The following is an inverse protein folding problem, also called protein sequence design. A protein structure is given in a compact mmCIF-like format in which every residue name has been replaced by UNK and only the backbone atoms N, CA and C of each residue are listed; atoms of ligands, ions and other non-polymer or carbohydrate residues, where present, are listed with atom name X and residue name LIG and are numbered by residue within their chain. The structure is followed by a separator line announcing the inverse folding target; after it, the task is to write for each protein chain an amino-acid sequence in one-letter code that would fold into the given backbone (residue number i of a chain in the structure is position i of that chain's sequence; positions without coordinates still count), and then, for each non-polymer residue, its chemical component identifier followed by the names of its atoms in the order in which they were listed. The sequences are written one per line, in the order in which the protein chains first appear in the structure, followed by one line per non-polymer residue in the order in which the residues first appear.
data_IF_970495550036
#
_entry.id   IF_970495550036
#
_cell.length_a   1.000
_cell.length_b   1.000
_cell.length_c   1.000
_cell.angle_alpha   90.00
_cell.angle_beta   90.00
_cell.angle_gamma   90.00
#
_symmetry.space_group_name_H-M   'P 1'
#
loop_
_entity.id
_entity.type
_entity.pdbx_description
1 polymer ?
#
# COMPACT_ATOMS: atom_id res chain seq x y z
N UNK A 1 -61.78 -36.05 57.98
CA UNK A 1 -60.17 -36.85 58.02
C UNK A 1 -59.84 -36.79 56.24
N UNK A 2 -60.96 -36.00 55.05
CA UNK A 2 -60.55 -36.58 54.33
C UNK A 2 -59.37 -35.08 53.29
N UNK A 3 -59.41 -34.10 54.15
CA UNK A 3 -58.49 -32.91 53.41
C UNK A 3 -57.03 -33.48 53.46
N UNK A 4 -56.80 -33.44 54.09
CA UNK A 4 -55.19 -34.19 54.02
C UNK A 4 -54.26 -34.45 52.61
N UNK A 5 -55.04 -35.76 52.24
CA UNK A 5 -54.65 -36.57 51.11
C UNK A 5 -54.31 -35.51 49.61
N UNK A 6 -55.49 -34.65 49.82
CA UNK A 6 -55.44 -33.38 48.37
C UNK A 6 -54.51 -32.75 48.50
N UNK A 7 -54.10 -31.96 49.65
CA UNK A 7 -53.15 -31.65 50.24
C UNK A 7 -51.45 -31.85 49.86
N UNK A 8 -51.53 -33.22 50.38
CA UNK A 8 -50.68 -33.93 49.95
C UNK A 8 -50.08 -34.20 48.54
N UNK A 9 -51.11 -34.54 47.47
CA UNK A 9 -50.91 -34.51 46.37
C UNK A 9 -50.69 -33.05 45.73
N UNK A 10 -50.59 -31.72 45.75
CA UNK A 10 -51.08 -30.42 45.71
C UNK A 10 -49.60 -30.43 45.85
N UNK A 11 -48.97 -30.60 46.92
CA UNK A 11 -47.11 -30.26 47.36
C UNK A 11 -46.66 -31.05 46.43
N UNK A 12 -47.12 -32.22 46.37
CA UNK A 12 -46.29 -33.23 45.63
C UNK A 12 -46.04 -32.33 43.86
N UNK A 13 -47.20 -32.51 43.53
CA UNK A 13 -46.94 -31.37 42.09
C UNK A 13 -46.58 -30.16 42.22
N UNK A 14 -46.62 -29.26 43.04
CA UNK A 14 -45.95 -28.31 43.24
C UNK A 14 -44.28 -28.69 43.46
N UNK A 15 -43.59 -29.39 44.13
CA UNK A 15 -42.69 -29.82 44.03
C UNK A 15 -41.55 -30.38 43.39
N UNK A 16 -42.73 -31.14 42.26
CA UNK A 16 -42.27 -31.25 40.63
C UNK A 16 -41.92 -30.05 40.03
N UNK A 17 -43.13 -28.79 40.10
CA UNK A 17 -43.18 -28.38 39.59
C UNK A 17 -42.00 -26.99 39.15
N UNK A 18 -41.42 -26.79 40.89
CA UNK A 18 -40.45 -25.96 41.48
C UNK A 18 -39.00 -26.97 40.71
N UNK A 19 -39.22 -28.32 40.82
CA UNK A 19 -38.01 -28.69 40.61
C UNK A 19 -37.37 -28.62 38.86
N UNK A 20 -38.29 -28.42 38.32
CA UNK A 20 -38.49 -28.86 36.66
C UNK A 20 -38.08 -27.31 36.49
N UNK A 21 -38.72 -26.22 36.76
CA UNK A 21 -38.26 -24.81 36.71
C UNK A 21 -36.93 -24.66 36.87
N UNK A 22 -36.25 -25.30 37.71
CA UNK A 22 -35.37 -24.83 38.28
C UNK A 22 -33.82 -25.86 37.75
N UNK A 23 -34.22 -26.65 36.95
CA UNK A 23 -33.70 -27.61 35.92
C UNK A 23 -33.90 -26.77 34.48
N UNK A 24 -35.06 -25.92 34.11
CA UNK A 24 -35.26 -25.16 33.03
C UNK A 24 -34.14 -23.79 33.55
N UNK A 25 -33.83 -23.09 34.36
CA UNK A 25 -33.30 -22.19 34.69
C UNK A 25 -32.21 -22.70 34.30
N UNK A 26 -31.52 -23.70 35.56
CA UNK A 26 -30.27 -23.74 34.91
C UNK A 26 -29.81 -24.25 33.54
N UNK A 27 -30.82 -24.41 32.55
CA UNK A 27 -30.24 -25.05 31.48
C UNK A 27 -30.16 -23.23 30.53
N UNK A 28 -31.38 -22.58 30.47
CA UNK A 28 -31.03 -21.06 30.21
C UNK A 28 -29.98 -20.55 30.70
N UNK A 29 -29.27 -20.32 31.73
CA UNK A 29 -28.16 -19.78 32.33
C UNK A 29 -27.09 -20.55 31.46
N UNK A 30 -26.82 -21.71 31.44
CA UNK A 30 -25.46 -22.56 30.75
C UNK A 30 -25.75 -21.68 28.90
N UNK A 31 -27.07 -22.09 28.80
CA UNK A 31 -27.04 -20.81 27.38
C UNK A 31 -26.68 -19.14 27.32
N UNK A 32 -26.96 -18.94 28.17
CA UNK A 32 -26.86 -17.32 28.00
C UNK A 32 -25.27 -17.42 27.87
N UNK A 33 -24.45 -18.20 29.25
CA UNK A 33 -22.96 -18.24 29.10
C UNK A 33 -22.21 -18.63 27.77
N UNK A 34 -23.09 -19.83 27.04
CA UNK A 34 -22.43 -20.10 25.89
C UNK A 34 -22.37 -18.89 24.81
N UNK A 35 -23.33 -18.10 24.68
CA UNK A 35 -23.41 -17.31 23.79
C UNK A 35 -22.90 -16.06 24.36
N UNK A 36 -22.73 -15.80 25.49
CA UNK A 36 -21.75 -14.84 25.88
C UNK A 36 -20.14 -15.24 25.89
N UNK A 37 -19.81 -16.52 25.93
CA UNK A 37 -18.79 -17.22 25.30
C UNK A 37 -18.19 -16.76 23.47
N UNK A 38 -19.37 -17.13 23.14
CA UNK A 38 -18.88 -17.03 21.86
C UNK A 38 -19.18 -15.44 20.90
N UNK A 39 -19.80 -14.46 22.04
CA UNK A 39 -19.88 -13.14 21.58
C UNK A 39 -18.43 -12.28 22.17
N UNK A 40 -17.28 -12.97 23.28
CA UNK A 40 -16.35 -12.32 23.70
C UNK A 40 -15.13 -12.90 22.57
N UNK A 41 -15.61 -13.79 21.94
CA UNK A 41 -14.73 -14.52 20.88
C UNK A 41 -14.90 -13.12 19.50
N UNK A 42 -13.87 -12.66 19.09
CA UNK A 42 -13.66 -11.41 18.56
C UNK A 42 -14.64 -11.35 17.10
N UNK A 43 -15.36 -11.02 16.86
CA UNK A 43 -15.83 -11.16 15.12
C UNK A 43 -14.94 -11.55 13.89
N UNK A 44 -13.67 -10.61 14.20
CA UNK A 44 -12.72 -11.09 13.22
C UNK A 44 -12.04 -12.22 13.10
N UNK A 45 -12.31 -13.10 14.13
CA UNK A 45 -12.19 -14.19 13.98
C UNK A 45 -13.00 -15.49 12.98
N UNK A 46 -14.16 -14.72 12.68
CA UNK A 46 -15.53 -15.67 12.03
C UNK A 46 -15.12 -15.34 10.84
N UNK A 47 -14.62 -13.94 10.28
CA UNK A 47 -14.52 -14.19 8.72
C UNK A 47 -13.95 -14.99 7.99
N UNK A 48 -13.98 -15.27 6.93
CA UNK A 48 -13.24 -16.26 6.32
C UNK A 48 -12.09 -15.76 5.65
N UNK A 49 -10.61 -16.64 5.39
CA UNK A 49 -9.23 -15.95 5.07
C UNK A 49 -9.52 -14.96 4.13
N UNK A 50 -10.28 -14.90 3.03
CA UNK A 50 -10.84 -14.35 1.90
C UNK A 50 -11.13 -12.95 1.85
N UNK A 51 -12.43 -12.84 3.08
CA UNK A 51 -12.63 -11.57 3.80
C UNK A 51 -11.64 -10.87 4.29
N UNK A 52 -10.63 -11.54 5.44
CA UNK A 52 -9.83 -10.54 6.00
C UNK A 52 -8.33 -10.25 4.95
N UNK A 53 -8.00 -11.19 3.68
CA UNK A 53 -7.16 -10.84 3.38
C UNK A 53 -7.74 -9.65 2.55
N UNK A 54 -8.76 -9.41 1.53
CA UNK A 54 -9.52 -8.29 1.19
C UNK A 54 -9.61 -6.90 2.24
N UNK A 55 -9.76 -7.43 3.66
CA UNK A 55 -9.68 -6.30 4.40
C UNK A 55 -8.24 -5.64 4.57
N UNK A 56 -7.20 -6.78 4.67
CA UNK A 56 -5.40 -6.24 4.68
C UNK A 56 -5.35 -5.88 3.06
N UNK A 57 -5.80 -5.76 2.15
CA UNK A 57 -5.29 -5.34 0.45
C UNK A 57 -5.91 -3.78 1.12
N UNK A 58 -7.25 -3.37 1.68
CA UNK A 58 -7.81 -2.10 2.03
C UNK A 58 -7.14 -1.02 2.97
N UNK A 59 -6.92 -1.99 4.40
CA UNK A 59 -5.74 -1.24 5.15
C UNK A 59 -4.41 -1.09 4.79
N UNK A 60 -3.50 -1.70 3.54
CA UNK A 60 -2.53 -1.37 2.68
C UNK A 60 -2.38 -0.15 2.22
N UNK A 61 -3.49 -0.25 1.08
CA UNK A 61 -4.34 0.27 0.11
C UNK A 61 -4.22 1.74 0.81
N UNK A 62 -4.98 2.09 1.66
CA UNK A 62 -5.67 3.23 2.15
C UNK A 62 -4.51 4.11 3.21
N UNK A 63 -3.70 2.62 3.58
CA UNK A 63 -2.11 3.55 3.98
C UNK A 63 -1.18 4.59 2.96
N UNK A 64 -1.73 4.19 2.02
CA UNK A 64 -0.98 4.62 0.74
C UNK A 64 -1.68 6.18 -0.49
N UNK A 65 -2.56 5.72 -0.29
CA UNK A 65 -3.66 6.82 -1.12
C UNK A 65 -3.86 8.14 -0.84
N UNK A 66 -3.33 8.62 0.26
CA UNK A 66 -2.90 10.38 1.15
C UNK A 66 -1.61 10.53 0.74
N UNK A 67 -1.38 11.44 -0.85
CA UNK A 67 -0.39 12.10 -0.94
C UNK A 67 -0.49 13.18 0.35
N UNK A 68 -1.35 13.69 0.79
CA UNK A 68 -0.56 14.79 1.64
C UNK A 68 -0.44 13.98 3.28
N UNK A 69 -0.75 12.81 3.60
CA UNK A 69 -0.72 12.46 4.60
C UNK A 69 0.51 11.99 5.28
N UNK A 70 1.84 11.84 3.88
CA UNK A 70 2.99 11.85 3.96
C UNK A 70 3.62 13.51 4.17
N UNK A 71 2.89 14.68 4.26
CA UNK A 71 3.54 15.57 4.45
C UNK A 71 2.90 15.98 6.21
N UNK A 72 1.85 15.43 6.88
CA UNK A 72 1.15 15.76 8.51
C UNK A 72 1.42 14.74 9.31
N UNK A 73 1.68 13.33 8.79
CA UNK A 73 2.63 11.92 9.28
C UNK A 73 3.81 11.86 9.58
N UNK A 74 4.53 12.66 9.30
CA UNK A 74 6.03 12.74 9.61
C UNK A 74 6.55 12.60 10.45
N UNK A 75 5.96 12.57 11.79
CA UNK A 75 6.90 12.41 13.06
C UNK A 75 6.47 10.85 13.75
N UNK A 76 5.57 10.31 13.42
CA UNK A 76 5.38 9.05 14.30
C UNK A 76 4.92 7.60 13.08
N UNK A 77 4.18 7.99 12.01
CA UNK A 77 3.44 6.87 11.20
C UNK A 77 3.78 6.58 9.88
N UNK A 78 5.34 7.19 9.28
CA UNK A 78 5.68 6.89 7.74
C UNK A 78 6.33 5.55 7.83
N UNK A 79 6.76 5.07 9.15
CA UNK A 79 7.14 3.89 8.84
C UNK A 79 6.29 2.79 9.13
N UNK A 80 5.19 2.93 9.61
CA UNK A 80 4.27 1.53 9.27
C UNK A 80 4.11 1.05 8.73
N UNK A 81 4.91 0.07 8.22
CA UNK A 81 4.28 -1.38 7.22
C UNK A 81 3.39 -2.11 7.60
N UNK A 82 2.16 -1.76 7.42
CA UNK A 82 1.04 -2.57 7.98
C UNK A 82 0.85 -3.43 7.19
N UNK A 83 1.25 -4.14 6.54
CA UNK A 83 1.86 -5.65 6.29
C UNK A 83 2.38 -6.31 7.39
N UNK A 84 3.49 -5.81 8.03
CA UNK A 84 4.34 -6.49 8.95
C UNK A 84 3.53 -6.18 10.41
N UNK A 85 2.71 -5.47 10.52
CA UNK A 85 1.92 -5.31 11.96
C UNK A 85 0.96 -6.05 11.52
N UNK A 86 0.10 -6.43 10.46
CA UNK A 86 -1.05 -7.30 10.23
C UNK A 86 -0.64 -9.27 10.56
N UNK A 87 0.96 -9.36 10.03
CA UNK A 87 1.55 -10.72 10.18
C UNK A 87 1.93 -10.81 11.45
N UNK A 88 1.80 -9.93 12.06
CA UNK A 88 2.36 -9.64 14.17
C UNK A 88 1.23 -10.01 14.87
N UNK A 89 -0.27 -9.76 14.48
CA UNK A 89 -1.58 -9.59 15.22
C UNK A 89 -1.56 -11.41 15.80
N UNK A 90 -2.11 -12.42 15.10
CA UNK A 90 -1.85 -13.53 15.62
C UNK A 90 -1.50 -14.73 14.86
N UNK A 91 -1.37 -15.78 15.13
CA UNK A 91 -1.18 -17.02 14.02
C UNK A 91 -1.90 -17.09 12.36
N UNK A 92 -3.28 -16.73 12.70
CA UNK A 92 -4.11 -16.97 11.66
C UNK A 92 -3.38 -15.64 10.57
N UNK A 93 -3.37 -14.71 11.16
CA UNK A 93 -3.27 -13.33 10.39
C UNK A 93 -2.18 -13.27 9.85
N UNK A 94 -0.91 -14.02 10.60
CA UNK A 94 0.73 -14.25 9.74
C UNK A 94 0.18 -15.11 8.68
N UNK A 95 -0.40 -16.13 8.64
CA UNK A 95 -0.79 -17.29 7.85
C UNK A 95 -1.20 -16.29 6.89
N UNK A 96 -2.13 -15.70 6.75
CA UNK A 96 -3.21 -14.74 5.75
C UNK A 96 -2.02 -13.78 5.20
N UNK A 97 -1.55 -13.00 5.68
CA UNK A 97 -0.63 -12.28 5.73
C UNK A 97 0.37 -12.45 4.55
N UNK A 98 1.13 -13.26 5.18
CA UNK A 98 2.41 -13.83 4.73
C UNK A 98 2.28 -15.02 3.46
N UNK A 99 1.01 -15.56 2.73
CA UNK A 99 0.52 -15.67 1.85
C UNK A 99 -0.30 -14.62 1.16
N UNK A 100 -0.39 -13.50 1.32
CA UNK A 100 -0.79 -12.57 0.13
C UNK A 100 -0.31 -11.89 -0.02
N UNK A 101 0.01 -12.34 -1.13
CA UNK A 101 1.20 -11.76 -1.74
C UNK A 101 1.37 -10.35 -2.27
N UNK A 102 -0.23 -9.38 -2.33
CA UNK A 102 -0.56 -8.17 -3.07
C UNK A 102 0.37 -7.07 -2.09
N UNK A 103 0.22 -7.70 -0.38
CA UNK A 103 0.65 -6.59 0.63
C UNK A 103 2.14 -6.45 0.39
N UNK A 104 2.84 -7.67 -0.32
CA UNK A 104 4.19 -7.37 -0.51
C UNK A 104 4.89 -6.67 -1.53
N UNK A 105 3.70 -6.68 -2.71
CA UNK A 105 4.09 -6.07 -4.40
C UNK A 105 4.39 -4.42 -3.93
N UNK A 106 4.54 -3.60 -2.86
CA UNK A 106 4.66 -2.73 -2.84
C UNK A 106 5.62 -2.58 -2.11
N UNK A 107 7.06 -1.82 -2.78
CA UNK A 107 7.94 -2.02 -1.94
C UNK A 107 8.48 -0.43 -1.84
N UNK A 108 8.49 -0.12 -0.59
CA UNK A 108 9.21 1.47 0.29
C UNK A 108 10.38 0.96 0.02
N UNK A 109 11.38 1.79 -0.62
CA UNK A 109 12.58 1.85 -1.23
C UNK A 109 13.79 3.11 -0.05
N UNK A 110 13.91 3.45 0.73
CA UNK A 110 15.11 4.41 1.36
C UNK A 110 16.36 3.60 2.08
N UNK A 111 17.23 4.94 1.59
CA UNK A 111 19.07 4.22 1.87
C UNK A 111 19.21 3.80 2.76
N UNK A 112 18.26 3.96 4.32
CA UNK A 112 18.54 3.01 5.49
C UNK A 112 17.67 1.94 5.66
N UNK A 113 17.55 0.93 4.20
CA UNK A 113 16.40 0.39 4.47
C UNK A 113 17.56 -1.46 5.00
N UNK A 114 17.16 -2.16 5.56
CA UNK A 114 17.57 -3.17 5.70
C UNK A 114 17.32 -4.05 4.10
N UNK A 115 18.93 -5.14 3.95
CA UNK A 115 18.55 -5.68 2.53
C UNK A 115 17.80 -6.91 2.81
N UNK A 116 17.72 -7.43 4.18
CA UNK A 116 17.27 -8.74 4.58
C UNK A 116 15.55 -7.78 4.45
N UNK A 117 15.28 -7.11 4.71
CA UNK A 117 13.68 -6.79 4.38
C UNK A 117 13.36 -6.53 3.39
N UNK A 118 14.23 -5.88 1.97
CA UNK A 118 14.21 -5.74 1.01
C UNK A 118 13.95 -6.85 0.40
N UNK A 119 15.01 -8.29 0.62
CA UNK A 119 14.46 -9.80 -0.06
C UNK A 119 13.64 -10.09 0.77
N UNK A 120 13.16 -9.99 1.55
CA UNK A 120 11.67 -10.60 1.91
C UNK A 120 10.62 -10.17 1.46
N UNK A 121 10.57 -8.70 0.85
CA UNK A 121 9.10 -8.31 0.35
C UNK A 121 9.46 -8.50 -1.10
N UNK A 122 10.37 -8.68 -1.93
CA UNK A 122 10.54 -9.61 -3.00
C UNK A 122 10.76 -11.25 -2.86
N UNK A 123 10.83 -11.89 -2.18
CA UNK A 123 10.60 -13.24 -1.98
C UNK A 123 8.63 -13.42 -1.88
N UNK A 124 8.50 -12.41 -1.17
CA UNK A 124 6.90 -12.82 -0.66
C UNK A 124 5.92 -11.69 -1.92
N UNK A 125 6.42 -11.27 -2.62
CA UNK A 125 5.54 -10.64 -3.54
C UNK A 125 5.52 -11.58 -4.82
N UNK A 126 6.29 -12.79 -4.86
CA UNK A 126 5.93 -13.75 -5.64
C UNK A 126 6.07 -13.06 -6.85
N UNK A 127 5.05 -13.93 -8.09
CA UNK A 127 4.81 -13.13 -9.66
C UNK A 127 4.23 -12.01 -9.64
N UNK A 128 3.85 -11.29 -8.68
CA UNK A 128 2.96 -9.70 -8.65
C UNK A 128 3.98 -8.80 -9.17
N UNK A 129 2.97 -8.07 -10.16
CA UNK A 129 3.65 -6.69 -10.42
C UNK A 129 4.14 -5.94 -9.07
N UNK A 130 5.16 -5.32 -9.13
CA UNK A 130 6.07 -4.33 -8.38
C UNK A 130 5.44 -2.96 -8.45
N UNK A 131 4.97 -2.49 -6.94
CA UNK A 131 4.62 -0.80 -7.22
C UNK A 131 5.83 -0.32 -6.11
N UNK A 132 7.03 0.50 -6.62
CA UNK A 132 8.16 0.89 -5.92
C UNK A 132 8.10 2.51 -5.50
N UNK A 133 7.97 2.75 -4.33
CA UNK A 133 8.12 3.84 -3.87
C UNK A 133 9.52 4.19 -3.25
N UNK A 134 10.46 5.05 -3.96
CA UNK A 134 11.82 6.19 -3.39
C UNK A 134 11.40 6.86 -2.61
N UNK A 135 11.74 6.71 -1.59
CA UNK A 135 11.50 7.39 -0.32
C UNK A 135 13.13 8.29 0.29
N UNK A 136 12.98 9.58 0.73
CA UNK A 136 14.44 10.03 0.65
C UNK A 136 14.35 11.05 2.27
N UNK A 137 12.94 10.72 2.88
CA UNK A 137 13.12 11.08 4.20
C UNK A 137 13.90 10.80 5.30
N UNK A 138 14.87 10.45 5.23
CA UNK A 138 16.37 10.53 6.00
C UNK A 138 17.80 11.16 5.65
N UNK A 139 17.73 12.51 5.64
CA UNK A 139 18.23 13.32 5.23
C UNK A 139 19.82 13.45 6.22
N UNK A 140 19.91 12.40 6.82
CA UNK A 140 21.15 12.30 7.45
C UNK A 140 21.86 11.29 7.40
N UNK A 141 21.74 10.72 6.23
CA UNK A 141 22.40 9.59 5.63
C UNK A 141 22.69 9.89 4.24
N UNK A 142 23.37 10.91 3.63
CA UNK A 142 24.22 11.11 2.22
C UNK A 142 25.06 10.04 1.93
N UNK A 143 25.74 9.73 2.90
CA UNK A 143 26.42 8.28 3.05
C UNK A 143 26.12 7.07 2.27
N UNK A 144 24.91 6.67 2.18
CA UNK A 144 24.09 5.71 1.80
C UNK A 144 23.65 5.35 0.45
N UNK A 145 23.72 6.34 -0.68
CA UNK A 145 22.87 6.45 -2.18
C UNK A 145 23.38 5.68 -2.97
N UNK A 146 24.63 5.14 -2.52
CA UNK A 146 25.49 4.07 -3.50
C UNK A 146 24.07 2.64 -2.98
N UNK A 147 24.01 2.13 -2.02
CA UNK A 147 23.29 1.27 -1.50
C UNK A 147 21.55 1.39 -2.37
N UNK A 148 21.14 2.03 -2.25
CA UNK A 148 19.83 2.99 -2.48
C UNK A 148 19.50 2.66 -4.49
N UNK A 149 20.88 3.33 -5.10
CA UNK A 149 21.00 3.08 -6.08
C UNK A 149 21.28 1.40 -6.68
N UNK A 150 21.95 0.38 -5.77
CA UNK A 150 21.75 -0.84 -5.87
C UNK A 150 20.41 -1.53 -5.62
N UNK A 151 19.91 -1.35 -4.68
CA UNK A 151 18.61 -2.03 -4.11
C UNK A 151 17.62 -1.22 -5.34
N UNK A 152 17.40 -0.37 -5.70
CA UNK A 152 16.49 0.41 -7.07
C UNK A 152 16.52 -0.51 -8.09
N UNK A 153 18.11 -0.63 -8.28
CA UNK A 153 18.70 -1.46 -9.53
C UNK A 153 18.11 -3.03 -9.65
N UNK A 154 18.73 -3.70 -8.34
CA UNK A 154 17.87 -5.08 -8.16
C UNK A 154 16.38 -4.97 -8.52
N UNK A 155 15.61 -4.01 -7.61
CA UNK A 155 14.19 -4.14 -7.82
C UNK A 155 14.26 -4.06 -9.14
N UNK A 156 14.19 -3.49 -9.93
CA UNK A 156 13.40 -3.22 -11.02
C UNK A 156 14.21 -4.28 -12.21
N UNK A 157 15.47 -4.75 -11.56
CA UNK A 157 16.02 -5.94 -12.38
C UNK A 157 15.01 -6.79 -12.42
N UNK A 158 15.04 -7.42 -10.86
CA UNK A 158 14.69 -8.98 -10.23
C UNK A 158 12.69 -8.43 -10.70
N UNK A 159 12.28 -7.68 -10.62
CA UNK A 159 10.78 -7.65 -10.75
C UNK A 159 10.31 -7.17 -11.84
N UNK A 160 10.37 -8.76 -12.99
CA UNK A 160 10.53 -8.45 -14.51
C UNK A 160 8.82 -7.93 -14.41
N UNK A 161 7.66 -7.89 -13.97
CA UNK A 161 6.83 -6.62 -13.89
C UNK A 161 6.36 -5.80 -12.52
N UNK A 162 7.45 -4.75 -12.79
CA UNK A 162 7.52 -3.54 -12.05
C UNK A 162 6.25 -2.74 -12.71
N UNK A 163 5.37 -2.39 -12.10
CA UNK A 163 4.09 -1.86 -12.78
C UNK A 163 4.10 -0.07 -12.18
N UNK A 164 4.52 0.36 -11.80
CA UNK A 164 4.54 1.83 -10.86
C UNK A 164 5.76 1.90 -10.52
N UNK A 165 6.26 3.25 -10.51
CA UNK A 165 7.59 3.44 -9.99
C UNK A 165 7.40 4.67 -9.27
N UNK A 166 7.54 5.15 -8.23
CA UNK A 166 7.52 6.36 -7.91
C UNK A 166 8.79 6.87 -7.62
N UNK A 167 8.84 8.40 -7.61
CA UNK A 167 10.04 8.38 -6.87
C UNK A 167 10.01 10.18 -6.68
N UNK A 168 9.68 10.22 -4.97
CA UNK A 168 9.30 11.14 -4.36
C UNK A 168 10.98 11.24 -3.31
N UNK A 169 11.41 12.39 -3.90
CA UNK A 169 12.52 12.88 -3.41
C UNK A 169 11.67 14.43 -1.85
N UNK A 170 12.53 14.33 -1.11
CA UNK A 170 12.45 15.13 -0.07
C UNK A 170 12.53 16.51 -0.84
N UNK A 171 12.32 17.83 -0.25
CA UNK A 171 12.90 19.07 -0.88
C UNK A 171 14.08 19.57 -1.08
N UNK A 172 15.02 18.14 -1.02
CA UNK A 172 16.72 18.76 -1.38
C UNK A 172 16.90 17.62 -2.60
N UNK A 173 17.24 18.55 -3.56
CA UNK A 173 17.63 18.58 -4.89
C UNK A 173 18.64 17.55 -5.42
N UNK A 174 19.63 17.06 -4.30
CA UNK A 174 20.86 16.84 -4.22
C UNK A 174 21.14 14.94 -4.58
N UNK A 175 20.03 14.43 -4.64
CA UNK A 175 19.64 13.40 -4.63
C UNK A 175 19.00 12.14 -6.09
N UNK A 176 19.42 13.44 -6.50
CA UNK A 176 18.74 12.70 -7.79
C UNK A 176 19.94 12.84 -8.86
N UNK A 177 21.26 12.69 -8.72
CA UNK A 177 22.44 12.55 -9.38
C UNK A 177 22.04 10.99 -9.13
N UNK A 178 22.45 10.58 -8.00
CA UNK A 178 23.01 9.54 -6.94
C UNK A 178 21.68 8.28 -7.50
N UNK A 179 20.20 8.72 -8.26
CA UNK A 179 19.12 7.34 -9.23
C UNK A 179 19.25 7.74 -10.33
N UNK A 180 20.13 8.68 -11.43
CA UNK A 180 19.79 9.35 -12.31
C UNK A 180 20.11 7.97 -12.70
N UNK A 181 22.00 7.96 -12.80
CA UNK A 181 22.35 6.45 -13.55
C UNK A 181 21.76 5.29 -13.29
N UNK A 182 21.46 5.29 -11.97
CA UNK A 182 20.18 3.61 -12.24
C UNK A 182 19.34 3.58 -13.21
N UNK A 183 18.54 4.60 -12.96
CA UNK A 183 17.45 4.98 -14.10
C UNK A 183 17.38 4.83 -15.76
N UNK A 184 18.87 5.57 -15.75
CA UNK A 184 19.20 5.64 -16.90
C UNK A 184 19.49 4.27 -17.61
N UNK A 185 20.18 3.58 -16.68
CA UNK A 185 21.10 2.02 -17.44
C UNK A 185 19.95 1.08 -16.98
N UNK A 186 18.42 1.19 -16.33
CA UNK A 186 18.04 0.62 -16.35
C UNK A 186 17.13 0.09 -17.12
N UNK A 187 16.25 -1.47 -17.84
CA UNK A 187 15.13 -1.30 -18.78
C UNK A 187 14.25 -1.41 -17.62
N UNK A 188 12.88 -0.88 -18.26
CA UNK A 188 12.04 -1.21 -17.27
C UNK A 188 10.37 -1.75 -18.41
N UNK A 189 10.47 -2.36 -19.08
CA UNK A 189 9.61 -2.57 -19.95
C UNK A 189 8.12 -2.91 -19.96
N UNK A 190 8.00 -3.46 -18.10
CA UNK A 190 6.30 -3.45 -17.76
C UNK A 190 5.83 -2.38 -17.08
N UNK A 191 6.84 -1.11 -17.20
CA UNK A 191 6.43 0.07 -16.45
C UNK A 191 5.36 0.72 -16.90
N UNK A 192 3.68 0.34 -15.82
CA UNK A 192 2.72 1.50 -16.78
C UNK A 192 2.55 2.81 -16.11
N UNK A 193 2.99 2.72 -14.62
CA UNK A 193 2.62 3.92 -13.99
C UNK A 193 4.26 4.56 -13.56
N UNK A 194 4.16 6.00 -14.01
CA UNK A 194 5.86 6.67 -13.56
C UNK A 194 5.13 7.85 -12.99
N UNK A 195 5.77 8.27 -11.53
CA UNK A 195 5.55 9.25 -10.96
C UNK A 195 6.73 10.09 -10.75
N UNK A 196 6.80 11.21 -10.93
CA UNK A 196 8.50 11.96 -10.80
C UNK A 196 8.20 12.99 -10.04
N UNK A 197 8.39 13.12 -8.77
CA UNK A 197 8.34 14.63 -7.68
C UNK A 197 9.59 14.97 -7.78
N UNK A 198 9.58 16.05 -6.76
CA UNK A 198 9.89 17.53 -7.00
C UNK A 198 11.19 17.45 -6.88
N UNK A 199 12.18 18.02 -7.29
CA UNK A 199 13.55 18.37 -7.36
C UNK A 199 14.44 17.96 -8.21
N UNK A 200 13.94 17.42 -9.43
CA UNK A 200 14.92 17.30 -10.73
C UNK A 200 15.07 18.99 -11.33
N UNK A 201 16.08 19.34 -10.56
CA UNK A 201 16.78 20.54 -11.47
C UNK A 201 17.78 20.24 -13.05
N UNK A 202 17.79 21.03 -13.72
CA UNK A 202 18.85 20.96 -15.02
C UNK A 202 20.31 21.16 -15.01
N UNK A 203 20.34 21.50 -13.58
CA UNK A 203 22.11 21.48 -13.15
C UNK A 203 22.77 20.18 -13.07
N UNK A 204 21.98 19.13 -12.54
CA UNK A 204 21.94 17.59 -11.56
C UNK A 204 22.07 16.27 -12.94
N UNK A 205 21.75 16.73 -13.88
CA UNK A 205 21.09 15.82 -15.11
C UNK A 205 21.10 16.03 -16.07
N UNK A 206 22.74 14.80 -16.65
CA UNK A 206 22.51 14.91 -18.23
C UNK A 206 21.97 14.82 -19.72
N UNK A 207 22.28 14.76 -20.01
CA UNK A 207 20.74 14.67 -21.39
C UNK A 207 20.52 12.95 -21.94
N UNK A 208 20.85 12.12 -20.99
CA UNK A 208 20.93 11.28 -21.16
C UNK A 208 19.32 10.60 -21.24
N UNK A 209 18.36 9.69 -22.26
CA UNK A 209 16.96 9.41 -21.72
C UNK A 209 16.96 8.71 -20.68
N UNK A 210 15.84 8.37 -20.15
CA UNK A 210 15.09 7.73 -18.94
C UNK A 210 15.07 6.07 -19.11
N UNK A 211 15.79 5.58 -18.73
CA UNK A 211 15.02 3.74 -18.74
C UNK A 211 15.86 3.61 -20.72
N UNK A 212 17.32 3.66 -20.75
CA UNK A 212 18.45 3.25 -21.99
C UNK A 212 17.32 4.19 -22.95
N UNK A 213 16.85 4.77 -23.02
CA UNK A 213 15.17 5.34 -24.11
C UNK A 213 14.35 4.43 -24.81
N UNK A 214 14.50 3.33 -23.66
CA UNK A 214 13.06 1.95 -24.53
C UNK A 214 11.98 2.73 -23.44
N UNK A 215 10.90 3.16 -24.43
CA UNK A 215 9.87 3.44 -23.85
C UNK A 215 9.35 2.75 -23.54
N UNK A 216 9.34 2.64 -21.67
CA UNK A 216 7.70 1.84 -21.50
C UNK A 216 6.04 1.68 -21.60
N UNK A 217 5.82 0.38 -21.53
CA UNK A 217 4.09 -0.04 -21.73
C UNK A 217 3.83 1.53 -20.88
N UNK A 218 3.92 2.54 -20.60
CA UNK A 218 3.60 3.79 -19.83
C UNK A 218 2.02 4.21 -20.03
N UNK A 219 1.53 4.08 -19.20
CA UNK A 219 -0.25 4.39 -19.05
C UNK A 219 -0.27 5.85 -19.00
N UNK A 220 0.47 5.95 -17.17
CA UNK A 220 0.29 7.16 -16.70
C UNK A 220 1.72 7.96 -15.90
N UNK A 221 1.90 9.07 -16.31
CA UNK A 221 2.85 9.80 -16.18
C UNK A 221 2.68 11.06 -15.12
N UNK A 222 3.43 11.22 -14.10
CA UNK A 222 3.04 12.07 -12.99
C UNK A 222 4.49 12.46 -13.05
N UNK A 223 4.52 14.11 -13.37
CA UNK A 223 5.78 14.50 -13.37
C UNK A 223 6.14 16.15 -12.29
N UNK A 224 6.49 16.32 -11.46
CA UNK A 224 6.44 17.84 -10.44
C UNK A 224 7.93 18.12 -10.79
N UNK A 225 8.11 19.31 -11.48
CA UNK A 225 9.36 20.25 -11.36
C UNK A 225 10.19 19.67 -11.71
N UNK A 226 9.79 18.60 -13.52
CA UNK A 226 11.02 18.17 -13.73
C UNK A 226 10.87 18.64 -15.39
N UNK A 227 12.61 18.58 -15.65
CA UNK A 227 13.17 19.05 -17.22
C UNK A 227 12.00 18.97 -18.30
N UNK A 228 11.85 19.52 -19.09
CA UNK A 228 11.11 18.59 -20.29
C UNK A 228 11.94 18.05 -21.07
N UNK A 229 13.16 17.95 -21.14
CA UNK A 229 14.52 17.36 -21.86
C UNK A 229 14.27 15.95 -21.27
N UNK A 230 13.71 15.41 -20.33
CA UNK A 230 13.74 14.13 -19.45
C UNK A 230 12.25 13.47 -19.84
N UNK A 231 11.83 15.00 -19.89
CA UNK A 231 10.29 14.05 -19.75
C UNK A 231 9.50 13.45 -21.81
N UNK A 232 10.50 14.45 -22.57
CA UNK A 232 10.94 14.29 -24.34
C UNK A 232 10.21 12.54 -23.98
N UNK A 233 10.85 11.98 -24.39
CA UNK A 233 10.91 10.48 -25.10
C UNK A 233 9.96 9.73 -23.95
N UNK A 234 9.05 10.16 -23.06
CA UNK A 234 8.34 9.36 -22.02
C UNK A 234 6.87 9.70 -23.03
N UNK A 235 6.90 11.12 -23.28
CA UNK A 235 5.90 11.86 -23.85
C UNK A 235 5.22 11.26 -25.04
N UNK A 236 6.39 10.60 -25.74
CA UNK A 236 5.97 9.74 -27.18
C UNK A 236 5.70 8.16 -26.93
N UNK A 237 5.38 8.32 -25.59
CA UNK A 237 4.87 6.43 -25.31
C UNK A 237 3.59 6.51 -25.76
N UNK A 238 3.18 5.79 -26.98
CA UNK A 238 2.16 5.45 -27.77
C UNK A 238 0.56 5.37 -26.71
N UNK A 239 0.96 4.68 -25.53
CA UNK A 239 0.11 4.00 -24.27
C UNK A 239 -0.23 5.35 -23.79
N UNK A 240 0.29 6.37 -23.82
CA UNK A 240 -0.07 7.40 -22.14
C UNK A 240 -1.44 7.66 -22.27
N UNK A 241 -2.38 7.59 -21.60
CA UNK A 241 -3.33 7.50 -21.53
C UNK A 241 -3.91 8.77 -19.97
N UNK A 242 -2.73 9.05 -18.96
CA UNK A 242 -2.73 10.37 -17.79
C UNK A 242 -1.42 10.58 -17.97
N UNK A 243 -1.44 12.36 -17.83
CA UNK A 243 -0.53 12.70 -18.08
C UNK A 243 -1.05 14.32 -16.93
N UNK A 244 -0.19 14.37 -15.85
CA UNK A 244 -0.24 15.44 -14.81
C UNK A 244 1.46 16.06 -14.64
N UNK A 245 1.32 17.28 -15.32
CA UNK A 245 2.81 17.67 -15.14
C UNK A 245 2.13 19.32 -14.38
N UNK A 246 3.08 19.20 -13.32
CA UNK A 246 2.67 20.76 -12.27
C UNK A 246 4.62 21.02 -12.17
N UNK A 247 4.47 22.90 -12.54
CA UNK A 247 6.15 23.29 -12.06
C UNK A 247 5.22 24.42 -11.39
N UNK A 248 6.31 24.40 -10.37
CA UNK A 248 6.20 25.57 -9.49
C UNK A 248 6.67 26.53 -9.86
N UNK A 249 7.06 27.31 -11.10
CA UNK A 249 7.53 28.69 -11.22
C UNK A 249 5.89 29.11 -10.65
N UNK A 250 6.81 29.84 -9.08
CA UNK A 250 5.34 31.20 -8.64
C UNK A 250 3.97 31.13 -9.29
N UNK A 251 3.54 30.36 -8.60
CA UNK A 251 1.78 29.96 -8.80
C UNK A 251 1.08 29.67 -10.15
N UNK A 252 1.45 28.54 -11.05
CA UNK A 252 0.58 28.03 -12.32
C UNK A 252 0.63 26.73 -12.05
N UNK A 253 -0.51 26.08 -11.76
CA UNK A 253 -0.36 24.65 -12.23
C UNK A 253 -1.41 24.33 -13.16
N UNK A 254 -1.02 23.38 -14.13
CA UNK A 254 -1.73 22.89 -15.24
C UNK A 254 -2.34 21.41 -15.14
N UNK A 255 -3.88 20.89 -14.80
CA UNK A 255 -3.63 19.37 -14.96
C UNK A 255 -4.60 19.11 -16.14
N UNK A 256 -4.58 18.38 -17.20
CA UNK A 256 -4.44 17.87 -18.14
C UNK A 256 -5.38 16.23 -17.54
N UNK A 257 -6.74 16.60 -17.62
CA UNK A 257 -7.22 15.00 -17.52
C UNK A 257 -7.97 14.88 -19.26
N UNK A 258 -8.37 14.31 -19.44
CA UNK A 258 -8.47 13.77 -21.02
C UNK A 258 -10.28 13.87 -20.93
N UNK A 259 -10.67 14.69 -20.68
CA UNK A 259 -11.66 15.42 -21.36
C UNK A 259 -12.28 15.79 -22.98
N UNK A 260 -12.87 15.05 -23.31
CA UNK A 260 -12.60 15.23 -25.13
C UNK A 260 -13.22 16.59 -25.43
N UNK A 261 -13.28 17.90 -24.73
CA UNK A 261 -13.95 19.04 -25.03
C UNK A 261 -13.27 20.12 -24.89
N UNK A 262 -11.78 20.15 -24.42
CA UNK A 262 -11.29 21.79 -24.66
C UNK A 262 -9.88 21.80 -24.03
N UNK A 263 -9.04 21.20 -24.84
CA UNK A 263 -7.36 21.63 -24.60
C UNK A 263 -6.64 20.46 -25.13
N UNK A 264 -6.41 20.31 -26.71
CA UNK A 264 -5.70 19.47 -27.23
C UNK A 264 -4.26 19.14 -26.85
N UNK A 265 -4.19 17.57 -26.24
CA UNK A 265 -2.83 17.55 -25.86
C UNK A 265 -1.67 17.56 -26.92
N UNK A 266 -1.99 18.11 -28.41
CA UNK A 266 -1.16 18.37 -29.80
C UNK A 266 -0.89 20.00 -29.43
N UNK A 267 -1.29 20.71 -28.11
CA UNK A 267 -0.76 22.21 -28.02
C UNK A 267 0.25 22.31 -27.40
N UNK A 268 0.20 21.44 -26.57
CA UNK A 268 1.20 21.18 -25.51
C UNK A 268 2.56 20.36 -25.91
N UNK A 269 2.52 19.52 -26.63
CA UNK A 269 2.91 18.92 -27.86
C UNK A 269 3.78 19.93 -28.35
N UNK A 270 3.51 21.10 -28.81
CA UNK A 270 4.86 21.67 -29.70
C UNK A 270 4.62 23.32 -29.06
N UNK A 271 4.48 23.26 -27.76
CA UNK A 271 5.02 24.44 -26.94
C UNK A 271 6.62 24.08 -25.79
N UNK A 272 6.86 22.51 -26.08
CA UNK A 272 7.63 21.52 -25.85
C UNK A 272 9.00 21.50 -27.20
#
# INVERSE_FOLDING_TARGET
MIGGAAKEVELTQLKSRIRTAGLELTAMQARVQELEDALKTPYINILVDEVLSTIFDMVVASSRLHPDSWRYSQKRNAERRPELTLSHVCRRWREIATDNSSLWAQIIIFPAQSEDLHNLYLERSRDRSLNVHVSFKDTAYTLRLDRLQRTLEQTIALAGPCSGLEIAPNNYCEHWSSLYPALTQTEAPHLKELILGRGLTNSSIGDTPLFNGRLPVLNVLQAHDVPPTLLRPLLDAPQLTSLTLRWNFTKQSYTLNSDPSGFSYNEYRRAL
#
